data_IF_049679092422
#
_entry.id   IF_049679092422
#
_cell.length_a   1.000
_cell.length_b   1.000
_cell.length_c   1.000
_cell.angle_alpha   90.00
_cell.angle_beta   90.00
_cell.angle_gamma   90.00
#
_symmetry.space_group_name_H-M   'P 1'
#
loop_
_entity.id
_entity.type
_entity.pdbx_description
1 polymer ?
#
# COMPACT_ATOMS: atom_id res chain seq x y z
N UNK A 1 -21.41 17.43 21.94
CA UNK A 1 -21.90 16.96 20.80
C UNK A 1 -20.90 15.83 20.26
N UNK A 2 -21.82 15.17 19.97
CA UNK A 2 -21.63 13.34 19.82
C UNK A 2 -21.49 13.25 17.73
N UNK A 3 -20.32 13.23 17.60
CA UNK A 3 -20.12 12.52 16.04
C UNK A 3 -19.90 11.20 16.58
N UNK A 4 -21.17 10.55 15.90
CA UNK A 4 -20.70 9.02 15.54
C UNK A 4 -19.66 8.74 14.53
N UNK A 5 -18.51 8.54 14.73
CA UNK A 5 -17.35 8.25 13.85
C UNK A 5 -17.38 6.38 13.08
N UNK A 6 -19.16 6.13 12.68
CA UNK A 6 -18.79 4.94 12.26
C UNK A 6 -17.88 4.91 11.09
N UNK A 7 -16.93 4.33 11.20
CA UNK A 7 -16.22 3.31 10.62
C UNK A 7 -14.99 2.76 10.96
N UNK A 8 -14.35 1.78 11.26
CA UNK A 8 -12.91 1.41 12.17
C UNK A 8 -11.84 1.15 10.59
N UNK A 9 -12.06 2.59 10.22
CA UNK A 9 -10.79 3.27 9.50
C UNK A 9 -9.68 4.14 10.47
N UNK A 10 -8.76 3.78 10.87
CA UNK A 10 -7.64 4.18 11.83
C UNK A 10 -7.02 5.55 10.79
N UNK A 11 -7.26 6.49 11.47
CA UNK A 11 -6.84 7.61 10.80
C UNK A 11 -6.15 8.24 11.81
N UNK A 12 -4.70 8.34 11.53
CA UNK A 12 -3.42 8.87 12.43
C UNK A 12 -3.68 10.28 12.25
N UNK A 13 -3.38 11.13 13.43
CA UNK A 13 -3.94 12.45 13.87
C UNK A 13 -3.40 13.53 13.33
N UNK A 14 -3.00 13.11 12.01
CA UNK A 14 -1.80 14.40 11.27
C UNK A 14 -2.76 14.18 9.81
N UNK A 15 -3.35 13.80 9.18
CA UNK A 15 -3.61 13.90 7.99
C UNK A 15 -2.75 13.59 6.63
N UNK A 16 -1.16 13.01 7.24
CA UNK A 16 -0.87 12.42 5.88
C UNK A 16 -0.93 11.29 5.65
N UNK A 17 -1.34 11.05 4.36
CA UNK A 17 -1.33 9.83 3.77
C UNK A 17 -0.22 8.50 4.40
N UNK A 18 -0.29 7.79 5.26
CA UNK A 18 0.36 6.84 6.40
C UNK A 18 0.92 6.14 4.98
N UNK A 19 2.78 6.81 4.83
CA UNK A 19 3.61 6.14 3.90
C UNK A 19 3.79 4.43 4.49
N UNK A 20 2.83 3.68 3.27
CA UNK A 20 2.88 2.19 3.61
C UNK A 20 4.35 1.83 3.36
N UNK A 21 4.19 1.21 4.83
CA UNK A 21 5.29 0.52 5.62
C UNK A 21 6.16 -0.18 4.69
N UNK A 22 7.26 -0.47 4.39
CA UNK A 22 8.14 -0.98 3.23
C UNK A 22 7.78 -2.64 3.57
N UNK A 23 7.67 -3.03 4.61
CA UNK A 23 7.38 -4.43 5.04
C UNK A 23 6.18 -4.74 5.21
N UNK A 24 4.80 -3.86 4.42
CA UNK A 24 4.08 -4.54 3.46
C UNK A 24 3.95 -5.42 3.32
N UNK A 25 3.22 -6.93 3.26
CA UNK A 25 3.09 -7.74 2.17
C UNK A 25 2.47 -7.77 0.94
N UNK A 26 2.86 -8.33 -0.10
CA UNK A 26 2.18 -8.18 -1.70
C UNK A 26 0.97 -8.68 -1.58
N UNK A 27 0.07 -9.62 -1.19
CA UNK A 27 -0.77 -10.27 -0.61
C UNK A 27 -1.98 -9.23 -0.14
N UNK A 28 -1.30 -7.87 0.88
CA UNK A 28 -2.40 -7.41 1.55
C UNK A 28 -2.35 -6.31 0.81
N UNK A 29 -1.52 -5.67 -0.22
CA UNK A 29 -1.41 -4.83 -0.89
C UNK A 29 -2.19 -4.99 -2.35
N UNK A 30 -2.64 -6.12 -2.60
CA UNK A 30 -3.62 -6.63 -3.60
C UNK A 30 -5.43 -6.47 -3.26
N UNK A 31 -5.19 -6.96 -1.83
CA UNK A 31 -6.83 -6.83 -0.80
C UNK A 31 -7.07 -5.30 -0.99
N UNK A 32 -6.22 -4.46 -1.09
CA UNK A 32 -6.15 -3.12 -1.50
C UNK A 32 -6.01 -2.16 -3.22
N UNK A 33 -5.29 -2.69 -3.62
CA UNK A 33 -5.02 -2.39 -5.19
C UNK A 33 -5.31 -3.39 -6.14
N UNK A 34 -5.63 -4.38 -5.88
CA UNK A 34 -6.60 -5.43 -6.63
C UNK A 34 -5.22 -6.69 -6.80
N UNK A 35 -5.93 -7.67 -7.07
CA UNK A 35 -5.50 -9.28 -7.65
C UNK A 35 -4.13 -8.54 -8.69
N UNK A 36 -4.50 -7.79 -9.42
CA UNK A 36 -3.61 -7.58 -10.67
C UNK A 36 -2.37 -6.68 -10.05
N UNK A 37 -2.13 -6.29 -8.60
CA UNK A 37 -1.01 -5.78 -8.53
C UNK A 37 0.26 -6.57 -8.27
N UNK A 38 1.29 -6.07 -8.13
CA UNK A 38 2.61 -6.69 -8.00
C UNK A 38 2.53 -8.30 -8.71
N UNK A 39 1.39 -8.41 -9.64
CA UNK A 39 2.05 -9.80 -10.25
C UNK A 39 2.62 -10.57 -10.10
N UNK A 40 4.17 -10.34 -11.07
CA UNK A 40 5.16 -10.96 -10.48
C UNK A 40 5.40 -11.43 -9.64
N UNK A 41 5.45 -10.87 -8.18
CA UNK A 41 5.97 -11.46 -6.76
C UNK A 41 5.16 -11.81 -5.97
N UNK A 42 5.47 -12.95 -5.28
CA UNK A 42 4.65 -13.62 -4.48
C UNK A 42 4.33 -12.83 -3.36
N UNK A 43 2.67 -13.44 -3.05
CA UNK A 43 1.42 -12.71 -2.49
C UNK A 43 2.21 -12.15 -0.70
N UNK A 44 3.58 -12.91 -0.09
CA UNK A 44 3.86 -13.18 1.16
C UNK A 44 5.48 -12.24 0.63
N UNK A 45 6.10 -11.81 -0.58
CA UNK A 45 6.94 -10.41 -1.21
C UNK A 45 6.41 -9.36 -0.37
N UNK A 46 7.59 -8.54 0.33
CA UNK A 46 7.24 -7.33 1.02
C UNK A 46 7.65 -6.20 -0.15
N UNK A 47 6.66 -5.28 -0.14
CA UNK A 47 6.68 -4.11 -1.08
C UNK A 47 8.26 -3.77 -0.98
N UNK A 48 9.33 -3.33 -0.60
CA UNK A 48 10.66 -3.41 -0.23
C UNK A 48 11.11 -4.03 -1.69
N UNK A 49 10.97 -4.81 -1.59
CA UNK A 49 11.11 -6.03 -2.69
C UNK A 49 10.96 -5.84 -3.85
N UNK A 50 9.46 -5.25 -4.14
CA UNK A 50 9.10 -4.49 -5.36
C UNK A 50 9.46 -3.53 -5.67
N UNK A 51 9.80 -2.28 -4.83
CA UNK A 51 10.01 -1.14 -4.72
C UNK A 51 11.66 -1.40 -5.49
N UNK A 52 12.10 -1.67 -4.89
CA UNK A 52 13.82 -2.59 -5.61
C UNK A 52 14.28 -2.75 -6.72
N UNK A 53 12.82 -3.60 -7.73
CA UNK A 53 12.93 -4.66 -8.19
C UNK A 53 12.42 -3.54 -9.69
N UNK A 54 11.19 -2.85 -9.05
CA UNK A 54 10.73 -2.01 -10.04
C UNK A 54 11.89 -0.71 -10.75
N UNK A 55 12.81 -0.68 -9.45
CA UNK A 55 13.17 0.35 -9.53
C UNK A 55 13.16 1.86 -9.10
N UNK A 56 11.98 1.92 -8.22
CA UNK A 56 11.24 2.66 -7.53
C UNK A 56 11.16 3.16 -6.14
N UNK A 57 11.04 4.33 -5.40
CA UNK A 57 11.50 4.85 -4.22
C UNK A 57 10.23 4.51 -3.15
N UNK A 58 9.34 5.07 -3.96
CA UNK A 58 7.83 4.76 -3.18
C UNK A 58 6.93 4.09 -3.77
N UNK A 59 5.24 3.48 -3.07
CA UNK A 59 4.54 3.16 -3.57
C UNK A 59 3.65 3.80 -4.45
N UNK A 60 3.47 5.08 -4.15
CA UNK A 60 2.88 6.60 -5.06
C UNK A 60 3.40 6.36 -6.45
N UNK A 61 5.06 6.23 -6.42
CA UNK A 61 5.36 5.88 -8.04
C UNK A 61 5.20 5.23 -8.59
N UNK A 62 5.12 3.37 -7.74
CA UNK A 62 5.09 1.77 -8.27
C UNK A 62 3.66 2.42 -8.68
N UNK A 63 2.66 2.91 -8.19
CA UNK A 63 0.81 2.94 -8.76
C UNK A 63 0.96 3.96 -10.25
N UNK A 64 1.50 5.32 -10.31
CA UNK A 64 1.90 6.41 -11.23
C UNK A 64 2.16 5.88 -12.50
N UNK A 65 3.15 4.69 -12.60
CA UNK A 65 3.59 3.73 -13.67
C UNK A 65 3.05 2.71 -14.23
N UNK A 66 1.95 2.86 -13.40
CA UNK A 66 1.51 1.23 -13.79
C UNK A 66 0.18 1.76 -15.54
N UNK A 67 0.32 1.26 -16.73
CA UNK A 67 0.25 1.71 -17.74
C UNK A 67 -1.42 1.75 -17.38
#
# INVERSE_FOLDING_TARGET
>A
MKQPGLDDRHRDKDGQIHRKRSDTLVGTLRKIYGEGFAKDFRSDAQLKTVLKKEQVSSLDELLKNKP
#
